data_IF_861860305683
#
_entry.id   IF_861860305683
#
_cell.length_a   1.000
_cell.length_b   1.000
_cell.length_c   1.000
_cell.angle_alpha   90.00
_cell.angle_beta   90.00
_cell.angle_gamma   90.00
#
_symmetry.space_group_name_H-M   'P 1'
#
loop_
_entity.id
_entity.type
_entity.pdbx_description
1 polymer ?
#
# COMPACT_ATOMS: atom_id res chain seq x y z
N UNK A 1 16.75 4.73 5.16
CA UNK A 1 15.89 3.73 5.20
C UNK A 1 16.43 3.26 3.65
N UNK A 2 16.88 1.72 3.52
CA UNK A 2 17.14 0.95 2.07
C UNK A 2 15.76 0.85 1.43
N UNK A 3 16.14 0.38 0.39
CA UNK A 3 14.85 -0.04 -0.49
C UNK A 3 14.49 -1.29 -0.11
N UNK A 4 15.51 -2.16 0.23
CA UNK A 4 15.24 -3.73 0.49
C UNK A 4 14.45 -3.71 1.93
N UNK A 5 14.95 -2.87 2.60
CA UNK A 5 14.16 -2.65 3.60
C UNK A 5 12.85 -1.97 4.01
N UNK A 6 13.02 -0.81 2.94
CA UNK A 6 11.56 -0.57 2.48
C UNK A 6 10.12 -1.11 2.49
N UNK A 7 10.72 -2.50 1.33
CA UNK A 7 10.09 -3.10 0.88
C UNK A 7 9.97 -4.22 1.31
N UNK A 8 10.59 -4.51 2.12
CA UNK A 8 10.08 -6.10 3.23
C UNK A 8 9.28 -5.46 4.46
N UNK A 9 9.81 -4.24 4.72
CA UNK A 9 8.33 -4.00 6.09
C UNK A 9 7.43 -3.35 5.54
N UNK A 10 7.30 -3.07 3.99
CA UNK A 10 5.68 -3.12 3.66
C UNK A 10 5.53 -4.53 3.55
N UNK A 11 5.92 -5.45 2.95
CA UNK A 11 5.04 -6.58 2.87
C UNK A 11 4.50 -7.32 4.15
N UNK A 12 5.37 -7.20 5.00
CA UNK A 12 5.34 -7.59 6.27
C UNK A 12 4.07 -6.55 7.18
N UNK A 13 3.77 -5.28 6.74
CA UNK A 13 2.64 -4.81 7.12
C UNK A 13 1.48 -5.04 6.66
N UNK A 14 1.19 -5.31 5.39
CA UNK A 14 0.57 -5.86 4.27
C UNK A 14 -0.33 -7.35 4.75
N UNK A 15 0.80 -7.82 5.05
CA UNK A 15 0.74 -9.36 5.17
C UNK A 15 -0.39 -9.49 6.58
N UNK A 16 0.41 -8.63 7.34
CA UNK A 16 -0.22 -8.47 9.24
C UNK A 16 -1.48 -7.89 9.21
N UNK A 17 -1.72 -6.83 8.18
CA UNK A 17 -3.25 -6.63 7.77
C UNK A 17 -4.28 -7.01 7.74
N UNK A 18 -3.32 -8.10 6.53
CA UNK A 18 -4.91 -9.17 6.14
C UNK A 18 -5.17 -10.13 7.07
N UNK A 19 -4.08 -10.12 7.84
CA UNK A 19 -4.34 -11.97 8.56
C UNK A 19 -5.15 -10.95 10.05
N UNK A 20 -5.11 -9.97 10.18
CA UNK A 20 -5.92 -9.31 11.54
C UNK A 20 -7.70 -9.33 11.05
N UNK A 21 -7.23 -8.60 9.61
CA UNK A 21 -9.24 -9.05 9.09
C UNK A 21 -8.91 -10.08 9.11
N UNK A 22 -9.14 -11.02 8.53
CA UNK A 22 -8.79 -12.61 8.37
C UNK A 22 -9.41 -13.27 9.91
N UNK A 23 -8.47 -12.38 10.95
CA UNK A 23 -8.79 -13.22 12.36
C UNK A 23 -10.04 -12.54 12.87
N UNK A 24 -10.23 -11.46 12.29
CA UNK A 24 -11.93 -10.69 13.02
C UNK A 24 -12.60 -10.84 12.23
N UNK A 25 -12.90 -11.61 11.23
CA UNK A 25 -13.84 -12.04 9.92
C UNK A 25 -14.91 -10.78 9.75
N UNK A 26 -14.38 -9.22 9.57
CA UNK A 26 -14.76 -8.05 9.29
C UNK A 26 -14.02 -7.07 8.67
N UNK A 27 -14.53 -6.01 8.06
CA UNK A 27 -14.20 -5.08 7.34
C UNK A 27 -13.48 -3.80 8.45
N UNK A 28 -11.52 -3.73 8.38
CA UNK A 28 -11.36 -2.80 10.17
C UNK A 28 -10.73 -1.82 8.68
N UNK A 29 -10.69 -0.36 9.68
CA UNK A 29 -10.34 0.68 9.13
C UNK A 29 -8.80 0.00 8.83
N UNK A 30 -7.61 0.29 7.67
CA UNK A 30 -6.47 0.59 6.86
C UNK A 30 -6.05 1.87 7.98
N UNK A 31 -6.19 2.58 7.88
CA UNK A 31 -5.45 3.52 8.74
C UNK A 31 -5.03 3.37 10.55
N UNK A 32 -6.05 2.57 11.13
CA UNK A 32 -6.00 2.09 12.78
C UNK A 32 -4.70 1.02 12.65
N UNK A 33 -4.97 0.27 11.36
CA UNK A 33 -3.93 -1.32 11.55
C UNK A 33 -2.88 -0.43 11.00
N UNK A 34 -2.11 0.07 10.53
CA UNK A 34 -1.09 0.70 9.97
C UNK A 34 -0.43 1.49 11.05
N UNK A 35 -1.27 2.28 11.30
CA UNK A 35 -0.86 2.65 13.03
C UNK A 35 -0.28 2.05 13.73
N UNK A 36 -1.21 0.94 13.67
CA UNK A 36 -0.64 -0.18 15.09
C UNK A 36 0.28 -0.93 14.76
N UNK A 37 0.39 -1.38 13.66
CA UNK A 37 1.99 -2.00 12.97
C UNK A 37 2.86 -1.39 13.36
N UNK A 38 2.74 0.06 13.05
CA UNK A 38 3.91 1.15 13.06
C UNK A 38 4.52 1.48 14.42
N UNK A 39 3.35 0.99 15.43
CA UNK A 39 4.08 1.15 17.01
C UNK A 39 4.45 0.02 17.71
N UNK A 40 3.69 -1.13 17.11
CA UNK A 40 4.99 -2.55 16.92
C UNK A 40 5.91 -2.39 16.86
N UNK A 41 6.34 -1.77 15.47
CA UNK A 41 7.57 -1.87 15.36
C UNK A 41 8.24 -0.92 15.29
N UNK A 42 8.19 0.15 16.70
CA UNK A 42 9.01 1.22 17.32
C UNK A 42 9.11 2.15 16.23
N UNK A 43 8.68 2.32 15.25
CA UNK A 43 9.00 3.41 14.26
C UNK A 43 8.50 4.74 14.34
N UNK A 44 8.84 5.49 14.02
CA UNK A 44 8.19 7.14 14.07
C UNK A 44 6.94 7.10 13.51
N UNK A 45 6.10 7.06 14.07
CA UNK A 45 4.72 7.17 13.54
C UNK A 45 4.42 8.61 13.52
N UNK A 46 5.03 9.64 13.61
CA UNK A 46 4.76 11.10 13.43
C UNK A 46 4.97 11.13 11.54
N UNK A 47 6.56 11.07 11.32
CA UNK A 47 6.21 10.77 10.24
C UNK A 47 6.02 10.42 9.20
N UNK A 48 6.05 9.10 9.30
CA UNK A 48 5.40 7.97 8.88
C UNK A 48 3.73 8.74 8.43
N UNK A 49 3.30 9.22 9.26
CA UNK A 49 2.04 9.75 9.11
C UNK A 49 1.57 10.78 7.96
N UNK A 50 2.70 11.91 7.94
CA UNK A 50 2.82 12.67 7.02
C UNK A 50 3.12 11.93 5.23
N UNK A 51 3.37 10.83 5.17
CA UNK A 51 3.53 9.98 4.33
C UNK A 51 2.32 9.07 3.93
N UNK A 52 0.98 8.88 4.93
CA UNK A 52 0.11 8.47 5.00
C UNK A 52 0.06 6.74 5.37
N UNK A 53 1.38 6.83 6.64
CA UNK A 53 2.14 5.52 6.89
C UNK A 53 2.27 4.92 6.52
N UNK A 54 3.12 4.69 4.86
CA UNK A 54 3.37 4.01 3.85
C UNK A 54 4.93 3.68 4.12
N UNK A 55 5.42 2.74 4.51
CA UNK A 55 6.85 2.22 4.00
C UNK A 55 7.72 3.47 2.55
N UNK A 56 6.80 2.30 1.50
CA UNK A 56 7.52 3.14 0.24
C UNK A 56 7.14 4.42 0.04
N UNK A 57 6.14 5.42 0.16
CA UNK A 57 6.21 6.82 0.19
C UNK A 57 7.24 7.82 1.21
N UNK A 58 7.36 6.55 2.42
CA UNK A 58 8.49 7.19 3.18
C UNK A 58 9.55 7.02 2.83
N UNK A 59 10.13 6.11 2.14
CA UNK A 59 11.40 5.82 1.47
C UNK A 59 11.68 6.95 0.57
N UNK A 60 10.57 7.06 -0.43
CA UNK A 60 10.23 7.93 -1.92
C UNK A 60 10.35 9.09 -1.53
N UNK A 61 10.02 9.85 -0.40
CA UNK A 61 9.46 11.18 -0.15
C UNK A 61 8.30 11.51 -0.91
N UNK A 62 7.06 10.50 -1.17
CA UNK A 62 6.03 10.71 -1.68
C UNK A 62 6.06 10.59 -3.29
N UNK A 63 7.29 10.48 -4.00
CA UNK A 63 7.26 10.31 -5.42
C UNK A 63 6.87 9.05 -5.58
N UNK A 64 6.01 8.78 -6.11
CA UNK A 64 5.08 7.53 -7.18
C UNK A 64 6.08 7.03 -8.13
N UNK A 65 6.46 7.94 -8.52
CA UNK A 65 7.57 7.76 -9.96
C UNK A 65 8.81 6.56 -10.04
N UNK A 66 8.85 6.77 -7.83
CA UNK A 66 10.30 6.14 -7.64
C UNK A 66 10.06 5.11 -6.47
N UNK A 67 8.88 4.54 -6.92
CA UNK A 67 7.86 3.66 -5.85
C UNK A 67 8.59 2.28 -6.60
N UNK A 68 9.64 1.83 -5.40
CA UNK A 68 10.03 0.27 -5.56
C UNK A 68 9.17 -0.70 -6.04
N UNK A 69 7.72 -0.83 -5.76
CA UNK A 69 6.57 -1.94 -6.04
C UNK A 69 5.74 -1.13 -7.44
N UNK A 70 5.49 -2.03 -8.06
CA UNK A 70 4.45 -2.08 -9.30
C UNK A 70 3.13 -1.77 -9.22
N UNK A 71 2.51 -0.65 -8.85
CA UNK A 71 1.20 -0.77 -8.82
C UNK A 71 0.09 -0.86 -9.69
N UNK A 72 -0.86 -1.09 -9.84
CA UNK A 72 -1.73 -1.94 -11.00
C UNK A 72 -2.20 -0.90 -11.59
N UNK A 73 -2.12 -0.42 -12.52
CA UNK A 73 -2.23 0.66 -13.63
C UNK A 73 -2.54 0.84 -15.22
N UNK A 74 -2.75 1.44 -15.93
CA UNK A 74 -2.44 1.43 -17.29
C UNK A 74 -1.48 2.86 -17.75
N UNK A 75 -1.41 3.53 -16.59
CA UNK A 75 -0.10 4.46 -16.75
C UNK A 75 1.48 4.19 -16.52
N UNK A 76 2.41 5.04 -16.66
CA UNK A 76 3.77 4.51 -16.58
C UNK A 76 3.43 4.74 -14.82
N UNK A 77 3.20 6.23 -14.79
CA UNK A 77 2.64 6.96 -13.29
C UNK A 77 1.94 5.62 -12.33
N UNK A 78 2.43 4.68 -12.09
CA UNK A 78 1.76 3.76 -11.10
C UNK A 78 1.91 4.16 -9.71
N UNK A 79 0.67 4.45 -9.20
CA UNK A 79 0.22 5.05 -8.17
C UNK A 79 -0.95 3.86 -6.98
N UNK A 80 -0.40 4.18 -6.11
CA UNK A 80 -1.80 3.38 -5.05
C UNK A 80 -3.01 3.91 -4.87
N UNK A 81 -3.51 4.97 -4.94
CA UNK A 81 -4.82 5.39 -5.12
C UNK A 81 -5.24 5.62 -6.73
N UNK A 82 -4.71 5.54 -7.79
CA UNK A 82 -4.91 5.81 -8.84
C UNK A 82 -4.96 4.81 -9.92
N UNK A 83 -5.78 4.06 -10.37
CA UNK A 83 -5.84 3.40 -11.79
C UNK A 83 -6.04 3.59 -12.87
N UNK A 84 -7.01 3.78 -13.82
CA UNK A 84 -6.86 4.35 -14.87
C UNK A 84 -6.95 5.44 -14.97
N UNK A 85 -6.74 6.22 -15.95
CA UNK A 85 -7.58 7.41 -16.44
C UNK A 85 -8.79 6.90 -17.22
N UNK A 86 -9.41 7.81 -16.80
CA UNK A 86 -10.86 7.60 -17.67
C UNK A 86 -11.28 9.03 -18.56
N UNK A 87 -12.08 8.43 -19.51
CA UNK A 87 -12.37 9.14 -20.45
C UNK A 87 -12.17 10.64 -19.95
N UNK A 88 -13.04 11.10 -19.04
CA UNK A 88 -13.09 12.34 -18.36
C UNK A 88 -12.31 13.10 -17.38
N UNK A 89 -10.76 12.45 -17.54
CA UNK A 89 -9.89 13.06 -16.96
C UNK A 89 -9.73 12.68 -15.22
N UNK A 90 -10.78 11.95 -14.73
CA UNK A 90 -10.73 11.62 -13.71
C UNK A 90 -9.51 10.01 -13.31
N UNK A 91 -9.56 9.43 -12.81
CA UNK A 91 -8.55 8.12 -12.38
C UNK A 91 -9.93 7.07 -11.89
N UNK A 92 -9.91 5.85 -12.18
CA UNK A 92 -10.31 5.00 -11.72
C UNK A 92 -9.56 4.45 -9.92
N UNK A 93 -10.63 3.99 -9.13
CA UNK A 93 -10.15 3.55 -7.81
C UNK A 93 -8.64 2.51 -8.17
N UNK A 94 -7.44 2.99 -7.60
CA UNK A 94 -5.96 2.13 -7.52
C UNK A 94 -6.15 1.10 -6.24
N UNK A 95 -5.84 0.27 -6.55
CA UNK A 95 -5.56 -1.28 -5.43
C UNK A 95 -5.60 -0.54 -3.93
N UNK A 96 -4.72 0.19 -3.60
CA UNK A 96 -4.84 1.00 -1.73
C UNK A 96 -6.10 1.58 -1.45
N UNK A 97 -6.87 2.35 -2.63
CA UNK A 97 -7.84 3.44 -2.31
C UNK A 97 -9.30 2.32 -2.52
N UNK A 98 -9.09 1.42 -2.53
CA UNK A 98 -10.27 0.26 -3.39
C UNK A 98 -10.12 -0.43 -1.70
N UNK A 99 -8.92 -0.57 -1.18
CA UNK A 99 -9.00 -1.39 -0.14
C UNK A 99 -9.42 -1.07 0.99
N UNK A 100 -8.87 0.53 1.09
CA UNK A 100 -8.80 1.55 2.07
C UNK A 100 -10.29 2.11 2.36
N UNK A 101 -11.03 2.08 1.60
CA UNK A 101 -12.78 2.75 1.44
C UNK A 101 -13.95 1.82 1.68
N UNK A 102 -13.49 0.31 1.26
CA UNK A 102 -14.32 -0.81 1.41
C UNK A 102 -14.99 -0.62 3.07
N UNK A 103 -16.36 -0.50 3.02
CA UNK A 103 -17.30 0.03 4.75
C UNK A 103 -18.11 -1.01 4.55
N UNK A 104 -18.41 -1.81 3.88
CA UNK A 104 -19.12 -3.44 4.06
C UNK A 104 -18.89 -4.68 4.57
N UNK A 105 -19.24 -4.36 6.21
CA UNK A 105 -18.43 -5.36 7.27
C UNK A 105 -18.51 -6.74 6.51
N UNK A 106 -19.41 -7.24 5.61
CA UNK A 106 -19.33 -8.49 5.24
C UNK A 106 -18.28 -9.20 4.04
N UNK A 107 -17.80 -7.61 3.13
CA UNK A 107 -16.52 -7.58 2.34
C UNK A 107 -15.62 -7.99 3.15
N UNK A 108 -15.30 -8.38 4.03
CA UNK A 108 -13.79 -8.51 4.41
C UNK A 108 -12.97 -9.36 3.76
N UNK A 109 -13.33 -10.62 3.41
CA UNK A 109 -12.55 -11.24 2.19
C UNK A 109 -12.43 -10.60 1.34
N UNK A 110 -12.67 -9.76 0.56
CA UNK A 110 -12.27 -9.11 -0.62
C UNK A 110 -11.09 -8.23 0.02
N UNK A 111 -11.30 -7.34 1.76
CA UNK A 111 -10.26 -6.37 2.11
C UNK A 111 -9.23 -7.49 1.82
N UNK A 112 -9.32 -8.49 2.67
CA UNK A 112 -7.72 -9.10 2.50
C UNK A 112 -7.33 -9.50 1.80
N UNK A 113 -8.12 -10.18 0.34
CA UNK A 113 -7.41 -10.50 -0.79
C UNK A 113 -6.92 -9.24 -1.20
N UNK A 114 -7.31 -7.76 -1.21
CA UNK A 114 -6.69 -6.58 -1.71
C UNK A 114 -5.18 -6.56 -0.60
N UNK A 115 -5.35 -6.84 0.39
CA UNK A 115 -4.16 -6.25 1.09
C UNK A 115 -3.41 -7.06 1.00
N UNK A 116 -3.74 -8.52 0.74
CA UNK A 116 -2.11 -9.42 -0.14
C UNK A 116 -1.97 -9.43 -1.25
N UNK A 117 -2.58 -8.80 -2.43
CA UNK A 117 -2.51 -8.30 -3.40
C UNK A 117 -1.30 -7.00 -3.52
N UNK A 118 -1.60 -6.09 -2.32
CA UNK A 118 -0.64 -4.99 -2.22
C UNK A 118 0.95 -5.41 -1.63
N UNK A 119 0.44 -6.34 -0.49
CA UNK A 119 1.78 -7.11 0.32
C UNK A 119 2.87 -7.57 -1.00
N UNK A 120 2.23 -8.33 -1.77
CA UNK A 120 3.01 -9.10 -2.75
C UNK A 120 3.29 -8.47 -4.30
N UNK A 121 2.82 -7.14 -4.41
CA UNK A 121 3.53 -6.27 -5.35
C UNK A 121 4.26 -6.26 -6.00
N UNK A 122 4.94 -7.01 -7.64
CA UNK A 122 6.41 -7.28 -7.87
C UNK A 122 7.22 -5.43 -8.03
N UNK A 123 8.44 -5.89 -7.50
CA UNK A 123 9.24 -5.27 -7.42
C UNK A 123 10.16 -4.30 -8.79
N UNK A 124 10.36 -2.66 -8.76
CA UNK A 124 10.51 -2.40 -10.15
C UNK A 124 11.46 -2.48 -10.24
N UNK A 125 12.18 -2.66 -11.35
CA UNK A 125 13.64 -2.57 -11.84
C UNK A 125 14.29 -1.06 -11.55
N UNK A 126 15.18 -1.15 -11.04
CA UNK A 126 16.49 0.02 -10.68
C UNK A 126 16.71 0.82 -12.06
N UNK A 127 16.95 1.80 -11.96
CA UNK A 127 17.17 2.37 -13.36
C UNK A 127 18.59 2.37 -13.58
N UNK A 128 19.38 1.84 -13.11
CA UNK A 128 20.54 1.95 -13.30
C UNK A 128 21.42 -0.13 -13.34
N UNK A 129 19.91 -0.68 -13.67
CA UNK A 129 20.47 -2.04 -13.54
C UNK A 129 19.86 -1.94 -15.38
N UNK A 130 19.82 -0.80 -16.15
CA UNK A 130 19.87 -0.70 -17.89
C UNK A 130 21.32 -1.06 -18.16
N UNK A 131 22.46 -0.61 -17.87
CA UNK A 131 23.68 -0.79 -17.98
C UNK A 131 24.33 -1.93 -18.48
#
# INVERSE_FOLDING_TARGET
MLREEAIKKHRAMWNWIAEQIENEQKVINIGILKTKFLEMQGDDTTAMKLKCNCYLCYYTDSDCRNCPLIWPSESDLLRCEQGYQLPNGCYSEGLYKKCRTLDNRNHWKLQAILCRKIANLPERKMSNEKH
#
